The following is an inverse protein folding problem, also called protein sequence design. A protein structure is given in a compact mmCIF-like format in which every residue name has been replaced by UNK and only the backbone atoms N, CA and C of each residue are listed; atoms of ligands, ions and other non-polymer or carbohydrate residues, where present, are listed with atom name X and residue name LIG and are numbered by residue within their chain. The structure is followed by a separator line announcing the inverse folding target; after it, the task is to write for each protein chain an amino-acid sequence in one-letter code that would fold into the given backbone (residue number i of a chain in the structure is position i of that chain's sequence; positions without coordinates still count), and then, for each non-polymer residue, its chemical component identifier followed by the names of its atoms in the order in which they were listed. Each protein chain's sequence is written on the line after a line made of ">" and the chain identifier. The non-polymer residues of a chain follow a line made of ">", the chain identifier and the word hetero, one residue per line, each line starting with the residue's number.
data_IF_466606694533
#
_entry.id   IF_466606694533
#
_cell.length_a   1.000
_cell.length_b   1.000
_cell.length_c   1.000
_cell.angle_alpha   90.00
_cell.angle_beta   90.00
_cell.angle_gamma   90.00
#
_symmetry.space_group_name_H-M   'P 1'
#
loop_
_entity.id
_entity.type
_entity.pdbx_description
1 polymer ?
#
# COMPACT_ATOMS: atom_id res chain seq x y z
N UNK A 1 58.14 -34.38 53.46
CA UNK A 1 59.33 -33.86 52.69
C UNK A 1 59.67 -33.47 51.06
N UNK A 2 60.14 -32.60 51.28
CA UNK A 2 60.46 -31.37 50.72
C UNK A 2 59.41 -31.47 49.35
N UNK A 3 60.01 -29.29 48.86
CA UNK A 3 59.80 -28.71 48.20
C UNK A 3 60.53 -28.86 46.76
N UNK A 4 59.63 -27.99 45.79
CA UNK A 4 61.07 -26.94 45.29
C UNK A 4 60.50 -27.45 43.37
N UNK A 5 59.52 -26.33 42.85
CA UNK A 5 60.51 -25.03 42.48
C UNK A 5 60.92 -25.04 41.17
N UNK A 6 60.70 -24.75 39.80
CA UNK A 6 61.00 -23.52 39.15
C UNK A 6 60.13 -23.48 37.72
N UNK A 7 59.58 -22.22 37.32
CA UNK A 7 59.53 -21.74 35.92
C UNK A 7 59.67 -21.65 34.81
N UNK A 8 58.97 -21.90 33.69
CA UNK A 8 58.63 -21.61 32.38
C UNK A 8 58.06 -20.86 31.88
N UNK A 9 57.51 -19.57 31.83
CA UNK A 9 56.15 -18.97 31.43
C UNK A 9 56.46 -18.93 29.41
N UNK A 10 55.38 -19.24 28.34
CA UNK A 10 55.07 -18.22 27.37
C UNK A 10 53.98 -18.57 26.72
N UNK A 11 53.00 -18.30 27.26
CA UNK A 11 51.79 -17.70 26.32
C UNK A 11 51.28 -17.88 25.05
N UNK A 12 49.95 -18.76 24.72
CA UNK A 12 49.16 -17.71 24.04
C UNK A 12 47.84 -18.23 24.25
N UNK A 13 47.37 -17.56 25.26
CA UNK A 13 45.32 -17.72 25.00
C UNK A 13 45.56 -17.30 23.83
N UNK A 14 44.14 -18.15 23.05
CA UNK A 14 43.03 -17.50 22.14
C UNK A 14 41.73 -18.66 23.22
N UNK A 15 41.59 -17.93 23.98
CA UNK A 15 39.98 -17.72 24.37
C UNK A 15 38.91 -18.37 23.01
N UNK A 16 38.05 -19.19 23.54
CA UNK A 16 36.81 -19.64 22.91
C UNK A 16 36.25 -18.52 23.06
N UNK A 17 35.83 -17.88 22.05
CA UNK A 17 34.99 -16.73 22.53
C UNK A 17 33.13 -17.07 22.14
N UNK A 18 32.82 -16.62 23.30
CA UNK A 18 31.16 -16.90 23.33
C UNK A 18 30.46 -15.56 21.93
N UNK A 19 30.88 -15.81 21.17
CA UNK A 19 29.73 -15.01 20.14
C UNK A 19 28.97 -16.07 18.94
N UNK A 20 28.43 -16.59 19.48
CA UNK A 20 26.85 -16.70 18.43
C UNK A 20 25.55 -16.52 19.14
N UNK A 21 25.48 -15.47 18.98
CA UNK A 21 24.03 -14.29 19.25
C UNK A 21 24.24 -13.00 18.21
N UNK A 22 25.09 -13.66 16.42
CA UNK A 22 24.61 -12.51 15.98
C UNK A 22 24.63 -13.11 14.73
N UNK A 23 23.61 -14.14 14.05
CA UNK A 23 23.37 -14.65 12.77
C UNK A 23 22.02 -14.60 12.83
N UNK A 24 21.57 -13.27 11.86
CA UNK A 24 20.53 -13.29 11.14
C UNK A 24 18.80 -12.38 12.26
N UNK A 25 20.09 -11.01 12.39
CA UNK A 25 18.39 -9.75 12.36
C UNK A 25 18.36 -9.88 11.04
N UNK A 26 17.75 -10.43 10.51
CA UNK A 26 16.58 -10.27 9.28
C UNK A 26 15.83 -9.48 10.05
N UNK A 27 15.54 -8.37 9.71
CA UNK A 27 14.97 -6.92 9.89
C UNK A 27 15.07 -6.53 8.18
N UNK A 28 14.44 -7.34 7.60
CA UNK A 28 14.38 -6.38 6.28
C UNK A 28 13.78 -5.27 6.53
N UNK A 29 14.40 -4.41 6.23
CA UNK A 29 14.66 -2.75 6.42
C UNK A 29 12.90 -2.68 5.47
N UNK A 30 11.64 -3.06 6.01
CA UNK A 30 10.54 -2.35 5.80
C UNK A 30 10.39 -1.40 4.82
N UNK A 31 10.92 -0.84 3.60
CA UNK A 31 10.97 0.14 2.95
C UNK A 31 9.20 0.57 2.73
N UNK A 32 9.25 1.42 4.00
CA UNK A 32 7.62 2.39 3.99
C UNK A 32 7.72 3.09 2.89
N UNK A 33 7.28 2.50 1.22
CA UNK A 33 6.84 3.46 0.18
C UNK A 33 5.38 4.57 1.05
N UNK A 34 5.50 5.58 0.64
CA UNK A 34 4.21 6.12 1.37
C UNK A 34 3.31 5.76 0.07
N UNK A 35 1.73 5.83 0.52
CA UNK A 35 0.80 5.94 -0.43
C UNK A 35 0.65 6.36 -1.50
N UNK A 36 1.34 7.81 -1.11
CA UNK A 36 1.39 8.23 -2.76
C UNK A 36 2.21 8.18 -4.00
N UNK A 37 3.28 7.81 -3.07
CA UNK A 37 3.92 7.22 -4.37
C UNK A 37 4.01 5.58 -5.06
N UNK A 38 3.30 4.71 -4.05
CA UNK A 38 2.37 4.18 -4.40
C UNK A 38 1.35 4.06 -5.72
N UNK A 39 0.42 5.42 -5.23
CA UNK A 39 -0.44 5.57 -5.94
C UNK A 39 0.02 5.58 -7.66
N UNK A 40 1.08 6.68 -7.54
CA UNK A 40 1.59 7.09 -8.53
C UNK A 40 2.03 6.20 -9.52
N UNK A 41 3.08 5.51 -8.99
CA UNK A 41 3.72 4.12 -10.01
C UNK A 41 2.60 3.45 -10.57
N UNK A 42 1.13 3.16 -9.41
CA UNK A 42 0.52 2.14 -10.00
C UNK A 42 -0.51 3.02 -11.15
N UNK A 43 -0.61 4.27 -10.60
CA UNK A 43 -1.72 5.25 -11.98
C UNK A 43 -0.55 5.14 -13.29
N UNK A 44 1.14 5.37 -13.41
CA UNK A 44 1.69 5.14 -14.25
C UNK A 44 1.72 3.77 -14.85
N UNK A 45 1.34 2.36 -14.25
CA UNK A 45 1.49 1.27 -14.96
C UNK A 45 -0.17 1.37 -15.77
N UNK A 46 -1.24 2.15 -15.18
CA UNK A 46 -2.66 2.07 -15.53
C UNK A 46 -2.53 2.97 -17.01
N UNK A 47 -1.87 3.96 -17.44
CA UNK A 47 -1.54 4.70 -18.29
C UNK A 47 -0.89 4.12 -19.61
N UNK A 48 -0.29 2.78 -19.05
CA UNK A 48 0.24 2.06 -19.83
C UNK A 48 -0.09 0.82 -20.74
N UNK A 49 -1.17 0.57 -20.09
CA UNK A 49 -2.34 -0.35 -19.96
C UNK A 49 -2.88 -0.76 -21.94
N UNK A 50 -2.57 -1.39 -22.25
CA UNK A 50 -2.90 -2.13 -23.55
C UNK A 50 -4.39 -2.18 -24.11
N UNK A 51 -5.13 -1.78 -25.40
CA UNK A 51 -6.33 -2.27 -25.46
C UNK A 51 -6.63 -3.74 -25.49
N UNK A 52 -7.54 -4.31 -24.76
CA UNK A 52 -7.78 -5.40 -24.47
C UNK A 52 -6.65 -6.47 -22.98
N UNK A 53 -6.36 -5.60 -22.11
CA UNK A 53 -5.32 -6.07 -21.24
C UNK A 53 -5.80 -6.73 -20.53
N UNK A 54 -7.12 -7.78 -20.42
CA UNK A 54 -7.51 -8.85 -20.06
C UNK A 54 -7.87 -9.99 -20.42
N UNK A 55 -7.68 -9.46 -22.17
CA UNK A 55 -8.22 -10.90 -23.20
C UNK A 55 -9.44 -10.84 -23.52
N UNK A 56 -10.43 -10.38 -22.32
CA UNK A 56 -11.94 -10.27 -22.51
C UNK A 56 -12.46 -8.90 -23.27
N UNK A 57 -11.68 -7.92 -23.74
CA UNK A 57 -12.04 -7.31 -24.64
C UNK A 57 -12.16 -5.50 -23.71
N UNK A 58 -11.51 -5.34 -22.62
CA UNK A 58 -11.27 -4.64 -21.95
C UNK A 58 -10.53 -3.37 -22.22
N UNK A 59 -11.34 -1.87 -22.05
CA UNK A 59 -10.42 -0.72 -22.34
C UNK A 59 -9.87 -0.42 -21.85
N UNK A 60 -8.38 -0.15 -21.66
CA UNK A 60 -7.83 0.81 -20.74
C UNK A 60 -8.08 1.84 -20.33
N UNK A 61 -7.73 2.47 -19.40
CA UNK A 61 -8.23 3.43 -18.36
C UNK A 61 -8.04 4.86 -19.36
N UNK A 62 -8.76 5.61 -19.47
CA UNK A 62 -8.77 6.76 -20.60
C UNK A 62 -7.77 8.34 -19.78
N UNK A 63 -7.46 8.57 -20.60
CA UNK A 63 -6.58 10.19 -19.84
C UNK A 63 -7.23 10.73 -18.82
N UNK A 64 -8.69 11.16 -19.55
CA UNK A 64 -9.70 11.94 -18.44
C UNK A 64 -9.88 11.22 -16.98
N UNK A 65 -10.23 10.11 -17.02
CA UNK A 65 -9.98 8.92 -15.65
C UNK A 65 -9.06 9.16 -14.92
N UNK A 66 -7.84 9.04 -15.43
CA UNK A 66 -6.69 9.10 -14.96
C UNK A 66 -6.19 10.66 -14.26
N UNK A 67 -6.76 11.42 -14.73
CA UNK A 67 -6.40 13.02 -14.44
C UNK A 67 -7.31 13.17 -13.20
N UNK A 68 -8.92 12.79 -13.51
CA UNK A 68 -9.27 12.86 -12.39
C UNK A 68 -9.00 12.14 -11.24
N UNK A 69 -8.64 10.65 -11.38
CA UNK A 69 -8.09 10.34 -10.11
C UNK A 69 -6.70 10.70 -9.76
N UNK A 70 -5.77 11.75 -10.29
CA UNK A 70 -4.61 12.37 -10.07
C UNK A 70 -4.98 13.02 -9.05
N UNK A 71 -6.19 13.97 -9.05
CA UNK A 71 -6.57 15.44 -8.59
C UNK A 71 -7.24 15.04 -7.40
N UNK A 72 -7.80 13.91 -7.49
CA UNK A 72 -8.35 13.76 -6.06
C UNK A 72 -7.30 13.24 -5.01
N UNK A 73 -6.82 11.78 -5.87
CA UNK A 73 -5.64 11.14 -4.64
C UNK A 73 -4.77 12.58 -4.04
N UNK A 74 -3.86 13.66 -4.89
CA UNK A 74 -2.66 14.34 -4.57
C UNK A 74 -3.11 15.64 -4.51
N UNK A 75 -4.62 16.33 -4.88
CA UNK A 75 -4.88 17.81 -4.31
C UNK A 75 -6.17 17.55 -3.33
N UNK A 76 -6.74 16.81 -3.74
CA UNK A 76 -8.21 16.53 -2.23
C UNK A 76 -7.44 15.73 -0.85
N UNK A 77 -6.71 15.17 -1.13
CA UNK A 77 -6.50 14.16 -0.22
C UNK A 77 -4.63 13.84 0.54
N UNK A 78 -3.84 14.90 -0.33
CA UNK A 78 -2.83 15.46 0.20
C UNK A 78 -1.99 14.93 1.60
N UNK A 79 -2.52 15.55 2.36
CA UNK A 79 -1.92 16.26 3.87
C UNK A 79 -2.44 14.94 4.71
N UNK A 80 -3.48 13.69 4.36
CA UNK A 80 -3.83 12.66 4.97
C UNK A 80 -2.89 11.33 5.04
N UNK A 81 -2.72 10.98 6.29
CA UNK A 81 -2.21 9.22 6.42
C UNK A 81 -3.47 8.59 6.00
N UNK A 82 -3.24 8.21 4.77
CA UNK A 82 -4.40 7.00 3.86
C UNK A 82 -3.95 5.96 4.53
N UNK A 83 -5.00 4.74 4.64
CA UNK A 83 -4.41 3.68 5.09
C UNK A 83 -4.45 2.82 3.59
N UNK A 84 -4.65 1.34 3.65
CA UNK A 84 -4.02 0.50 2.46
C UNK A 84 -5.27 0.93 1.33
N UNK A 85 -4.23 1.19 0.27
CA UNK A 85 -4.93 1.74 -1.17
C UNK A 85 -4.77 0.86 -2.09
N UNK A 86 -6.02 0.41 -3.07
CA UNK A 86 -5.68 -0.31 -4.18
C UNK A 86 -6.48 0.76 -5.23
N UNK A 87 -5.63 0.43 -6.57
CA UNK A 87 -5.96 1.56 -7.50
C UNK A 87 -6.14 0.00 -8.93
N UNK A 88 -7.29 0.14 -9.24
CA UNK A 88 -7.21 -1.40 -10.18
C UNK A 88 -8.20 -0.35 -11.31
N UNK A 89 -7.40 -1.05 -12.76
CA UNK A 89 -8.71 -0.55 -13.95
C UNK A 89 -9.89 -1.45 -14.23
N UNK A 90 -10.73 -0.66 -14.41
CA UNK A 90 -12.10 -1.30 -14.76
C UNK A 90 -12.77 -1.62 -15.94
N UNK A 91 -13.92 -2.85 -16.68
CA UNK A 91 -13.13 -2.90 -18.13
C UNK A 91 -14.24 -1.83 -18.84
N UNK A 92 -14.44 -0.79 -18.64
CA UNK A 92 -14.88 0.15 -19.74
C UNK A 92 -14.26 1.42 -19.43
N UNK A 93 -12.47 1.44 -19.28
CA UNK A 93 -12.11 2.08 -19.37
C UNK A 93 -11.93 3.35 -18.05
N UNK A 94 -12.78 2.73 -17.03
CA UNK A 94 -12.85 3.87 -16.05
C UNK A 94 -11.35 3.10 -14.61
N UNK A 95 -11.69 3.50 -13.45
CA UNK A 95 -10.93 2.99 -12.15
C UNK A 95 -11.71 2.49 -11.31
N UNK A 96 -11.20 1.58 -10.60
CA UNK A 96 -11.44 1.68 -9.04
C UNK A 96 -10.40 2.00 -8.30
N UNK A 97 -11.08 2.98 -7.27
CA UNK A 97 -9.72 3.04 -6.06
C UNK A 97 -10.80 2.06 -4.82
N UNK A 98 -9.91 1.69 -4.43
CA UNK A 98 -10.00 0.93 -2.57
C UNK A 98 -9.56 1.38 -1.76
N UNK A 99 -10.10 1.75 -0.64
CA UNK A 99 -9.06 2.19 0.89
C UNK A 99 -9.76 0.86 1.35
N UNK A 100 -8.66 0.49 2.28
CA UNK A 100 -9.20 -0.01 3.56
C UNK A 100 -8.34 0.37 4.72
N UNK A 101 -9.16 -0.06 6.10
CA UNK A 101 -9.04 -0.11 7.43
C UNK A 101 -9.40 -0.48 7.94
N UNK A 102 -9.21 -2.18 8.25
CA UNK A 102 -9.52 -2.50 9.83
C UNK A 102 -10.72 -3.79 9.38
N UNK A 103 -12.17 -3.28 9.84
CA UNK A 103 -13.46 -4.10 9.27
C UNK A 103 -13.82 -2.73 8.08
N UNK A 104 -13.59 -1.79 7.82
CA UNK A 104 -14.10 -0.62 6.84
C UNK A 104 -13.36 -0.80 5.68
N UNK A 105 -14.15 -0.55 4.94
CA UNK A 105 -13.81 -0.82 3.28
C UNK A 105 -14.84 0.27 2.43
N UNK A 106 -14.16 1.18 1.84
CA UNK A 106 -14.92 2.20 0.72
C UNK A 106 -13.89 1.90 -0.36
N UNK A 107 -15.05 1.55 -1.66
CA UNK A 107 -14.75 1.71 -2.82
C UNK A 107 -15.08 2.75 -3.65
N UNK A 108 -14.45 3.10 -4.18
CA UNK A 108 -15.06 4.01 -5.66
C UNK A 108 -14.75 3.81 -7.09
N UNK A 109 -15.47 3.95 -8.00
CA UNK A 109 -15.88 3.41 -9.06
C UNK A 109 -15.35 5.48 -10.00
N UNK A 110 -14.48 5.47 -10.79
CA UNK A 110 -14.49 6.33 -11.56
C UNK A 110 -14.80 6.05 -13.15
N UNK A 111 -15.86 6.52 -14.04
CA UNK A 111 -16.42 6.49 -15.21
C UNK A 111 -15.87 7.00 -16.27
N UNK A 112 -15.36 7.22 -17.40
CA UNK A 112 -15.06 8.01 -18.58
C UNK A 112 -15.72 9.33 -18.50
N UNK A 113 -17.26 9.47 -18.50
CA UNK A 113 -18.16 10.19 -18.33
C UNK A 113 -18.02 11.29 -17.45
N UNK A 114 -16.81 10.80 -16.71
CA UNK A 114 -17.17 11.44 -14.94
C UNK A 114 -18.04 11.50 -14.08
N UNK A 115 -19.17 10.04 -14.06
CA UNK A 115 -19.23 10.41 -12.58
C UNK A 115 -18.87 9.42 -11.79
N UNK A 116 -19.07 8.85 -10.72
CA UNK A 116 -18.69 8.28 -9.77
C UNK A 116 -19.65 7.85 -9.17
N UNK A 117 -18.97 6.18 -9.10
CA UNK A 117 -20.04 5.23 -8.28
C UNK A 117 -19.17 4.89 -6.86
N UNK A 118 -20.04 4.27 -6.01
CA UNK A 118 -19.61 4.03 -4.53
C UNK A 118 -19.93 2.62 -4.11
N UNK A 119 -19.29 1.97 -3.28
CA UNK A 119 -19.31 0.94 -2.47
C UNK A 119 -19.02 0.91 -1.35
N UNK A 120 -20.19 1.32 0.03
CA UNK A 120 -19.07 1.09 1.44
C UNK A 120 -19.13 -0.29 1.95
N UNK A 121 -18.35 -0.89 2.74
CA UNK A 121 -18.69 -2.38 3.55
C UNK A 121 -18.28 -1.97 4.60
N UNK A 122 -18.26 -2.83 5.69
CA UNK A 122 -18.09 -2.81 6.88
C UNK A 122 -18.52 -4.81 7.33
N UNK A 123 -16.54 -4.98 8.54
CA UNK A 123 -17.16 -6.59 8.40
C UNK A 123 -17.90 -7.34 7.28
N UNK A 124 -17.41 -7.27 6.15
CA UNK A 124 -17.27 -7.49 4.91
C UNK A 124 -19.08 -8.22 4.58
N UNK A 125 -19.45 -6.75 5.34
CA UNK A 125 -21.19 -6.55 4.70
C UNK A 125 -21.09 -5.28 3.73
N UNK A 126 -21.94 -5.64 2.36
CA UNK A 126 -22.08 -4.28 2.07
C UNK A 126 -23.27 -3.21 2.86
N UNK A 127 -23.24 -2.04 3.00
CA UNK A 127 -24.00 -1.06 3.92
C UNK A 127 -24.46 -0.52 2.96
N UNK A 128 -24.34 0.16 1.62
CA UNK A 128 -24.53 1.47 1.09
C UNK A 128 -23.77 1.49 -0.17
N UNK A 129 -24.80 1.90 -1.45
CA UNK A 129 -24.22 1.85 -2.70
C UNK A 129 -24.66 3.01 -3.53
N UNK A 130 -24.17 3.58 -4.63
CA UNK A 130 -24.56 4.14 -5.56
C UNK A 130 -23.91 5.27 -6.05
N UNK A 131 -24.16 6.50 -6.79
CA UNK A 131 -23.93 7.70 -7.60
C UNK A 131 -22.72 8.38 -5.97
N UNK A 132 -21.85 8.85 -6.20
CA UNK A 132 -21.22 9.30 -5.51
C UNK A 132 -20.76 11.15 -6.03
N UNK A 133 -21.45 11.70 -5.02
CA UNK A 133 -20.56 13.22 -5.32
C UNK A 133 -19.17 13.55 -4.38
N UNK A 134 -18.30 14.99 -4.83
CA UNK A 134 -16.66 15.18 -4.34
C UNK A 134 -17.08 15.29 -2.90
N UNK A 135 -18.43 15.35 -2.19
CA UNK A 135 -19.05 15.59 -0.51
C UNK A 135 -19.05 14.08 0.20
N UNK A 136 -19.94 13.50 -0.88
CA UNK A 136 -20.19 12.01 -0.75
C UNK A 136 -18.61 11.28 -0.74
N UNK A 137 -17.88 11.37 -1.50
CA UNK A 137 -16.59 10.71 -1.06
C UNK A 137 -16.02 11.42 -0.19
N UNK A 138 -15.78 12.69 0.05
CA UNK A 138 -14.80 12.97 1.12
C UNK A 138 -15.33 12.52 2.53
N UNK A 139 -16.70 12.34 2.64
CA UNK A 139 -17.15 11.65 3.97
C UNK A 139 -17.08 10.20 4.18
N UNK A 140 -16.97 9.56 2.74
CA UNK A 140 -16.73 7.99 3.04
C UNK A 140 -14.84 8.39 3.62
N UNK A 141 -14.33 8.55 3.24
CA UNK A 141 -12.73 8.60 3.29
C UNK A 141 -12.75 8.77 4.82
N UNK A 142 -13.31 10.09 5.16
CA UNK A 142 -13.41 10.28 6.87
C UNK A 142 -14.05 8.98 7.30
N UNK A 143 -14.68 8.55 7.11
CA UNK A 143 -15.57 7.18 7.63
C UNK A 143 -14.54 6.19 7.53
N UNK A 144 -13.87 5.77 6.86
CA UNK A 144 -12.65 4.51 7.10
C UNK A 144 -11.97 5.07 7.60
N UNK A 145 -11.29 6.27 7.85
CA UNK A 145 -9.87 7.23 8.31
C UNK A 145 -10.46 6.71 9.73
N UNK A 146 -11.65 6.95 10.64
CA UNK A 146 -11.89 6.79 11.84
C UNK A 146 -12.91 5.88 12.40
N UNK A 147 -12.23 4.16 11.95
CA UNK A 147 -12.11 3.72 12.20
C UNK A 147 -11.27 3.86 14.01
#
# INVERSE_FOLDING_TARGET
>A
MTALATRGFYRSENTFDETNTASRSMYSEVVTYSWQAAARDKLRQLERLSDNWNSYGSIPPTRTVLHIAKVLLFDLLDDREMPVLDISPIHDGGIQIEWHKGIREFELEVFPDGHFEFLKIENDEHLEEGPASLSKVNSLISWVLHE
#
